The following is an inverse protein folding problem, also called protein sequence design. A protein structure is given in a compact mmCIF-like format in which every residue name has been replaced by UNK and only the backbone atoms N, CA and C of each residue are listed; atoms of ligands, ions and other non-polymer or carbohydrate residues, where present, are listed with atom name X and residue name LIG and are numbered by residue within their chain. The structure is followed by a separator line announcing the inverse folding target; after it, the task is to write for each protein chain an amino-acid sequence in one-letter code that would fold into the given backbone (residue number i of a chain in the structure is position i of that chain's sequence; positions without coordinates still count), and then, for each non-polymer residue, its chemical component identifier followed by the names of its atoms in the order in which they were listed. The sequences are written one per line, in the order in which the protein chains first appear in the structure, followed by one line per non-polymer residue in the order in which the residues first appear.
data_IF_860214166252
#
_entry.id   IF_860214166252
#
_cell.length_a   1.000
_cell.length_b   1.000
_cell.length_c   1.000
_cell.angle_alpha   90.00
_cell.angle_beta   90.00
_cell.angle_gamma   90.00
#
_symmetry.space_group_name_H-M   'P 1'
#
loop_
_entity.id
_entity.type
_entity.pdbx_description
1 polymer ?
#
# COMPACT_ATOMS: atom_id res chain seq x y z
N UNK A 1 -44.68 -40.39 6.22
CA UNK A 1 -45.02 -39.70 4.74
C UNK A 1 -43.94 -39.23 4.53
N UNK A 2 -43.61 -39.14 3.15
CA UNK A 2 -42.01 -38.00 3.20
C UNK A 2 -42.90 -37.42 2.07
N UNK A 3 -42.22 -36.75 2.87
CA UNK A 3 -42.37 -34.63 1.76
C UNK A 3 -41.58 -34.66 0.63
N UNK A 4 -42.45 -34.42 -0.69
CA UNK A 4 -41.59 -34.49 -2.27
C UNK A 4 -40.59 -33.25 -2.13
N UNK A 5 -39.81 -33.71 -2.40
CA UNK A 5 -38.55 -32.96 -2.30
C UNK A 5 -38.87 -32.47 -3.81
N UNK A 6 -39.00 -30.79 -3.72
CA UNK A 6 -39.01 -30.01 -4.21
C UNK A 6 -37.42 -29.71 -5.47
N UNK A 7 -37.88 -30.33 -6.67
CA UNK A 7 -36.69 -30.63 -7.89
C UNK A 7 -36.42 -29.54 -8.65
N UNK A 8 -36.45 -27.96 -7.81
CA UNK A 8 -36.18 -26.62 -8.78
C UNK A 8 -34.87 -26.35 -7.96
N UNK A 9 -33.75 -26.24 -8.35
CA UNK A 9 -32.56 -25.57 -8.77
C UNK A 9 -32.40 -23.96 -7.64
N UNK A 10 -32.08 -24.21 -6.76
CA UNK A 10 -32.14 -23.14 -5.61
C UNK A 10 -31.41 -22.06 -6.39
N UNK A 11 -31.57 -21.10 -6.73
CA UNK A 11 -30.32 -20.12 -7.01
C UNK A 11 -29.35 -19.25 -6.36
N UNK A 12 -29.83 -19.92 -4.98
CA UNK A 12 -28.99 -18.98 -4.00
C UNK A 12 -28.81 -20.72 -3.13
N UNK A 13 -28.02 -21.31 -2.91
CA UNK A 13 -27.58 -22.61 -2.39
C UNK A 13 -27.17 -21.69 -0.51
N UNK A 14 -27.99 -22.17 0.64
CA UNK A 14 -27.73 -21.69 1.80
C UNK A 14 -26.11 -22.22 2.04
N UNK A 15 -25.90 -21.33 2.24
CA UNK A 15 -24.02 -21.59 2.97
C UNK A 15 -23.38 -22.88 1.95
N UNK A 16 -23.02 -22.12 1.17
CA UNK A 16 -21.36 -22.55 0.63
C UNK A 16 -20.14 -22.43 1.21
N UNK A 17 -19.72 -23.93 1.90
CA UNK A 17 -18.33 -24.37 1.92
C UNK A 17 -17.43 -24.00 1.25
N UNK A 18 -17.77 -23.74 0.28
CA UNK A 18 -16.76 -23.35 -1.38
C UNK A 18 -16.45 -21.29 -0.72
N UNK A 19 -16.96 -20.94 -0.14
CA UNK A 19 -16.68 -19.45 0.19
C UNK A 19 -15.35 -19.57 1.15
N UNK A 20 -15.54 -20.39 2.12
CA UNK A 20 -14.78 -20.48 3.22
C UNK A 20 -13.65 -20.91 2.89
N UNK A 21 -13.68 -21.83 1.85
CA UNK A 21 -11.97 -22.40 1.11
C UNK A 21 -11.54 -20.94 0.74
N UNK A 22 -12.37 -20.43 -0.36
CA UNK A 22 -11.65 -19.27 -1.29
C UNK A 22 -11.11 -18.07 -0.56
N UNK A 23 -11.87 -18.21 0.70
CA UNK A 23 -11.10 -16.96 1.61
C UNK A 23 -10.30 -17.64 2.39
N UNK A 24 -10.12 -18.71 2.67
CA UNK A 24 -8.63 -18.85 3.51
C UNK A 24 -7.47 -19.44 2.46
N UNK A 25 -7.94 -19.38 1.14
CA UNK A 25 -7.18 -19.53 -0.07
C UNK A 25 -6.07 -18.29 -0.10
N UNK A 26 -7.29 -17.00 -0.19
CA UNK A 26 -7.23 -15.68 -0.53
C UNK A 26 -6.30 -15.24 0.43
N UNK A 27 -6.47 -15.36 1.72
CA UNK A 27 -6.00 -14.91 3.11
C UNK A 27 -4.59 -15.55 2.88
N UNK A 28 -4.22 -16.67 2.86
CA UNK A 28 -2.67 -17.46 2.67
C UNK A 28 -2.29 -16.65 1.35
N UNK A 29 -2.52 -15.97 0.40
CA UNK A 29 -2.10 -15.53 -0.63
C UNK A 29 -1.57 -14.32 -0.62
N UNK A 30 -2.40 -13.34 0.34
CA UNK A 30 -2.32 -12.10 0.91
C UNK A 30 -0.91 -12.12 2.17
N UNK A 31 -1.10 -13.02 2.61
CA UNK A 31 -0.01 -13.25 3.83
C UNK A 31 1.49 -13.82 3.00
N UNK A 32 1.22 -14.45 2.07
CA UNK A 32 3.18 -14.94 0.94
C UNK A 32 3.10 -13.62 0.17
N UNK A 33 1.70 -12.92 -0.38
CA UNK A 33 2.20 -11.52 -1.25
C UNK A 33 2.79 -10.52 -0.02
N UNK A 34 2.13 -10.20 1.01
CA UNK A 34 2.98 -9.49 2.19
C UNK A 34 4.15 -9.82 2.81
N UNK A 35 4.26 -11.36 2.85
CA UNK A 35 6.33 -11.59 3.26
C UNK A 35 6.72 -10.83 1.99
N UNK A 36 6.25 -11.19 1.03
CA UNK A 36 7.53 -10.34 -0.14
C UNK A 36 7.34 -9.08 -0.16
N UNK A 37 6.16 -8.49 0.11
CA UNK A 37 6.43 -6.89 -0.19
C UNK A 37 7.08 -6.71 0.99
N UNK A 38 7.19 -6.95 2.39
CA UNK A 38 8.02 -6.74 3.59
C UNK A 38 9.67 -7.29 2.89
N UNK A 39 9.36 -8.00 2.54
CA UNK A 39 10.95 -8.41 2.36
C UNK A 39 11.75 -7.39 1.21
N UNK A 40 10.97 -7.26 -0.05
CA UNK A 40 11.69 -6.34 -0.74
C UNK A 40 11.69 -4.99 -0.51
N UNK A 41 10.72 -4.67 0.77
CA UNK A 41 10.49 -2.79 0.89
C UNK A 41 11.64 -2.84 1.90
N UNK A 42 11.67 -3.75 2.89
CA UNK A 42 13.18 -3.64 3.96
C UNK A 42 14.47 -3.92 3.03
N UNK A 43 15.00 -4.70 1.70
CA UNK A 43 16.14 -4.71 1.00
C UNK A 43 16.28 -3.89 0.19
N UNK A 44 15.46 -3.00 -0.32
CA UNK A 44 15.04 -1.81 -0.60
C UNK A 44 15.83 -0.24 -0.32
N UNK A 45 14.76 -0.45 1.07
CA UNK A 45 14.97 0.77 2.03
C UNK A 45 16.25 0.66 3.20
N UNK A 46 17.20 -0.56 3.07
CA UNK A 46 18.16 -0.92 4.01
C UNK A 46 19.36 0.34 3.54
N UNK A 47 19.56 1.13 4.58
CA UNK A 47 20.68 2.26 4.43
C UNK A 47 21.79 1.34 4.22
N UNK A 48 22.76 1.42 3.38
CA UNK A 48 22.91 3.33 2.79
C UNK A 48 22.23 3.06 1.33
N UNK A 49 21.56 1.71 0.75
CA UNK A 49 21.32 1.29 -0.63
C UNK A 49 20.34 2.52 -1.21
N UNK A 50 19.60 3.19 -0.68
CA UNK A 50 18.90 4.69 -1.27
C UNK A 50 20.03 5.59 -2.19
N UNK A 51 20.76 5.87 -1.09
CA UNK A 51 21.68 6.82 -1.33
C UNK A 51 22.75 6.56 -2.46
N UNK A 52 23.28 5.53 -2.51
CA UNK A 52 23.65 5.00 -3.70
C UNK A 52 23.12 4.98 -4.56
N UNK A 53 22.53 4.27 -4.90
CA UNK A 53 20.87 4.58 -5.95
C UNK A 53 20.94 5.98 -6.72
N UNK A 54 20.56 6.87 -5.71
CA UNK A 54 20.87 8.09 -6.28
C UNK A 54 21.65 8.53 -6.89
N UNK A 55 22.90 8.78 -6.17
CA UNK A 55 24.60 9.09 -6.85
C UNK A 55 24.69 8.44 -8.06
N UNK A 56 24.38 6.87 -8.11
CA UNK A 56 24.70 6.01 -8.90
C UNK A 56 23.72 6.52 -10.98
N UNK A 57 22.61 7.05 -10.39
CA UNK A 57 21.66 7.49 -11.40
C UNK A 57 22.52 8.75 -11.71
N UNK A 58 23.44 10.08 -10.71
CA UNK A 58 23.52 10.91 -11.68
C UNK A 58 24.94 10.41 -12.08
N UNK A 59 25.51 9.48 -11.83
CA UNK A 59 26.97 9.38 -12.71
C UNK A 59 26.88 8.56 -13.84
N UNK A 60 25.87 8.06 -14.27
CA UNK A 60 25.11 7.18 -14.92
C UNK A 60 25.05 8.07 -16.57
N UNK A 61 24.60 9.12 -16.41
CA UNK A 61 23.97 10.25 -17.65
C UNK A 61 25.59 10.73 -18.05
N UNK A 62 26.34 11.10 -16.74
CA UNK A 62 27.55 11.47 -17.45
C UNK A 62 28.71 10.95 -17.47
N UNK A 63 28.82 9.21 -17.15
CA UNK A 63 29.66 8.70 -17.83
C UNK A 63 29.43 8.18 -19.34
N UNK A 64 28.40 8.12 -19.44
CA UNK A 64 27.83 8.10 -21.18
C UNK A 64 27.95 9.25 -21.85
N UNK A 65 27.91 10.41 -21.55
CA UNK A 65 28.21 11.01 -22.11
C UNK A 65 30.37 11.78 -22.48
N UNK A 66 30.36 11.71 -21.36
CA UNK A 66 31.90 11.46 -21.43
C UNK A 66 32.22 10.77 -22.30
N UNK A 67 32.34 9.42 -22.47
CA UNK A 67 32.48 8.75 -23.81
C UNK A 67 31.51 8.69 -25.22
N UNK A 68 30.48 9.99 -24.89
CA UNK A 68 30.04 10.17 -26.49
C UNK A 68 30.88 11.21 -26.77
N UNK A 69 31.82 12.38 -25.61
CA UNK A 69 32.58 13.37 -26.52
C UNK A 69 33.80 12.55 -26.27
N UNK A 70 34.03 11.20 -26.40
CA UNK A 70 35.32 10.82 -26.65
C UNK A 70 36.39 11.26 -25.74
N UNK A 71 36.20 11.62 -24.65
CA UNK A 71 37.29 12.36 -23.89
C UNK A 71 38.20 11.30 -23.21
N UNK A 72 39.50 11.61 -23.28
CA UNK A 72 40.87 10.41 -23.00
C UNK A 72 40.88 9.50 -21.97
N UNK A 73 39.90 10.23 -20.81
CA UNK A 73 40.18 9.68 -19.40
C UNK A 73 38.65 8.64 -19.17
N UNK A 74 37.99 8.51 -20.28
CA UNK A 74 36.42 8.07 -20.42
C UNK A 74 37.06 6.60 -20.56
N UNK A 75 36.43 5.11 -19.48
CA UNK A 75 36.70 4.15 -19.84
C UNK A 75 35.21 3.50 -19.75
N UNK A 76 35.39 2.96 -20.98
CA UNK A 76 33.84 1.52 -21.30
C UNK A 76 33.68 0.72 -19.99
N UNK A 77 34.51 0.17 -19.04
CA UNK A 77 34.56 -0.70 -18.65
C UNK A 77 33.70 0.17 -17.01
N UNK A 78 34.30 1.17 -16.81
CA UNK A 78 33.38 1.66 -15.87
C UNK A 78 31.98 2.25 -15.98
N UNK A 79 31.65 3.22 -17.01
CA UNK A 79 30.68 2.94 -17.74
C UNK A 79 29.50 1.90 -17.24
N UNK A 80 29.93 0.76 -18.27
CA UNK A 80 29.20 -0.54 -18.15
C UNK A 80 28.48 -0.98 -16.44
N UNK A 81 29.87 -1.06 -15.67
CA UNK A 81 29.96 -1.40 -14.18
C UNK A 81 28.92 0.03 -13.65
N UNK A 82 29.10 1.30 -14.13
CA UNK A 82 27.98 1.78 -13.54
C UNK A 82 27.02 1.47 -13.71
N UNK A 83 26.08 1.68 -15.11
CA UNK A 83 24.71 1.03 -15.28
C UNK A 83 24.65 -0.19 -14.68
N UNK A 84 25.28 -1.39 -15.28
CA UNK A 84 24.95 -2.15 -14.64
C UNK A 84 25.11 -3.18 -13.15
N UNK A 85 25.75 -1.99 -12.09
CA UNK A 85 25.59 -2.21 -10.79
C UNK A 85 23.79 -1.28 -10.30
N UNK A 86 24.36 -0.34 -11.06
CA UNK A 86 22.89 0.75 -11.33
C UNK A 86 21.20 -0.02 -10.95
N UNK A 87 21.84 -1.03 -12.46
CA UNK A 87 19.87 -2.02 -12.79
C UNK A 87 20.34 -3.00 -11.86
N UNK A 88 21.01 -3.68 -11.32
CA UNK A 88 21.23 -5.13 -10.18
C UNK A 88 20.63 -3.98 -8.56
N UNK A 89 20.54 -3.15 -8.58
CA UNK A 89 20.48 -2.54 -7.54
C UNK A 89 18.58 -1.76 -7.90
N UNK A 90 18.38 -1.58 -8.64
CA UNK A 90 17.34 -1.19 -9.29
C UNK A 90 15.87 -2.71 -8.72
N UNK A 91 16.68 -3.82 -9.17
CA UNK A 91 15.69 -5.31 -8.93
C UNK A 91 15.03 -5.43 -7.32
N UNK A 92 15.23 -4.87 -6.54
CA UNK A 92 14.86 -4.90 -5.40
C UNK A 92 13.39 -3.66 -4.97
N UNK A 93 13.72 -2.51 -5.76
CA UNK A 93 12.69 -1.74 -5.80
C UNK A 93 11.87 -1.82 -6.92
N UNK A 94 12.09 -2.22 -8.03
CA UNK A 94 10.81 -2.96 -8.28
C UNK A 94 10.06 -4.22 -8.30
N UNK A 95 10.63 -4.68 -7.16
CA UNK A 95 10.02 -6.24 -6.86
C UNK A 95 9.16 -5.68 -5.66
N UNK A 96 9.64 -4.31 -4.59
CA UNK A 96 8.74 -4.05 -4.05
C UNK A 96 7.30 -3.57 -4.06
N UNK A 97 7.72 -2.92 -5.40
CA UNK A 97 6.53 -1.95 -5.97
C UNK A 97 5.65 -2.84 -6.60
N UNK A 98 6.18 -4.17 -6.75
CA UNK A 98 5.11 -5.24 -8.02
C UNK A 98 4.20 -5.68 -6.72
N UNK A 99 5.15 -5.77 -5.66
CA UNK A 99 4.60 -6.61 -4.89
C UNK A 99 3.52 -6.19 -3.31
N UNK A 100 4.01 -4.64 -3.68
CA UNK A 100 2.88 -3.88 -3.37
C UNK A 100 1.17 -3.40 -3.74
N UNK A 101 1.91 -3.91 -4.92
CA UNK A 101 0.38 -3.84 -6.18
C UNK A 101 -0.35 -4.75 -6.02
N UNK A 102 0.23 -5.53 -5.94
CA UNK A 102 -0.41 -7.22 -6.05
C UNK A 102 -1.18 -7.62 -4.66
N UNK A 103 -0.76 -6.78 -3.32
CA UNK A 103 -0.85 -6.96 -1.73
C UNK A 103 -1.87 -6.14 -2.27
N UNK A 104 -1.58 -5.08 -2.39
CA UNK A 104 -3.23 -4.22 -2.15
C UNK A 104 -4.14 -4.30 -3.14
N UNK A 105 -4.32 -5.02 -3.98
CA UNK A 105 -5.09 -5.64 -5.31
C UNK A 105 -5.98 -6.59 -4.12
N UNK A 106 -5.45 -7.41 -3.78
CA UNK A 106 -5.94 -8.85 -3.14
C UNK A 106 -6.73 -8.64 -1.90
N UNK A 107 -6.05 -7.10 -1.29
CA UNK A 107 -6.45 -6.84 0.30
C UNK A 107 -7.64 -6.07 -0.24
N UNK A 108 -7.96 -5.31 -1.13
CA UNK A 108 -9.54 -4.68 -1.77
C UNK A 108 -10.56 -5.94 -2.49
N UNK A 109 -10.02 -7.15 -2.72
CA UNK A 109 -10.42 -8.35 -3.08
C UNK A 109 -11.13 -8.79 -1.81
N UNK A 110 -10.43 -9.02 -1.07
CA UNK A 110 -10.96 -9.68 0.45
C UNK A 110 -11.89 -8.79 1.16
N UNK A 111 -13.69 -8.65 0.74
CA UNK A 111 -14.87 -8.55 1.49
C UNK A 111 -15.58 -8.82 0.41
N UNK A 112 -15.89 -10.44 0.54
CA UNK A 112 -17.81 -11.00 0.55
C UNK A 112 -18.02 -11.79 1.57
N UNK A 113 -18.17 -11.10 2.51
CA UNK A 113 -19.48 -11.20 3.60
C UNK A 113 -20.42 -10.48 3.87
N UNK A 114 -20.70 -9.60 2.64
CA UNK A 114 -21.75 -8.93 2.29
C UNK A 114 -21.91 -7.96 1.15
N UNK A 115 -22.20 -8.81 0.34
CA UNK A 115 -22.53 -7.83 -1.24
C UNK A 115 -22.35 -6.60 -1.69
N UNK A 116 -21.47 -6.20 -1.02
CA UNK A 116 -20.52 -4.80 -1.94
C UNK A 116 -18.97 -5.35 -2.15
N UNK A 117 -18.87 -5.19 -3.38
CA UNK A 117 -17.13 -5.21 -4.02
C UNK A 117 -16.86 -4.08 -3.15
N UNK A 118 -15.43 -4.36 -3.07
CA UNK A 118 -14.88 -3.07 -2.35
C UNK A 118 -14.09 -1.90 -3.25
N UNK A 119 -14.74 -2.44 -4.67
CA UNK A 119 -14.37 -1.77 -6.09
C UNK A 119 -15.23 -0.32 -6.11
N UNK A 120 -16.76 -0.15 -5.29
CA UNK A 120 -17.85 0.89 -5.04
C UNK A 120 -17.10 1.33 -3.72
N UNK A 121 -16.32 1.39 -2.91
CA UNK A 121 -15.75 2.35 -1.98
C UNK A 121 -14.58 3.80 -2.61
N UNK A 122 -15.24 4.62 -2.13
CA UNK A 122 -14.51 6.10 -3.02
C UNK A 122 -12.76 6.07 -2.73
N UNK A 123 -12.11 6.64 -3.61
CA UNK A 123 -10.86 6.72 -3.63
C UNK A 123 -10.01 5.47 -3.68
N UNK A 124 -10.40 4.36 -3.80
CA UNK A 124 -10.15 2.99 -4.19
C UNK A 124 -9.33 2.58 -5.47
N UNK A 125 -10.25 3.38 -6.56
CA UNK A 125 -9.55 3.58 -7.96
C UNK A 125 -8.04 4.45 -7.85
N UNK A 126 -8.58 5.39 -7.08
CA UNK A 126 -6.48 6.38 -7.31
C UNK A 126 -6.19 5.49 -6.19
N UNK A 127 -6.01 4.39 -5.27
CA UNK A 127 -5.24 4.28 -4.85
C UNK A 127 -4.56 3.41 -5.90
N UNK A 128 -5.37 2.25 -6.31
CA UNK A 128 -4.69 1.22 -7.26
C UNK A 128 -3.93 1.98 -8.57
N UNK A 129 -4.56 2.87 -9.45
CA UNK A 129 -3.88 3.80 -10.33
C UNK A 129 -2.56 4.41 -10.01
N UNK A 130 -2.41 5.39 -8.35
CA UNK A 130 -1.05 5.54 -8.09
C UNK A 130 -0.10 4.48 -7.77
N UNK A 131 -0.71 2.91 -7.19
CA UNK A 131 0.50 1.70 -7.07
C UNK A 131 0.99 1.01 -8.49
N UNK A 132 -0.24 1.12 -9.59
CA UNK A 132 0.21 0.75 -10.73
C UNK A 132 1.32 1.87 -11.90
N UNK A 133 0.82 3.16 -11.30
CA UNK A 133 2.02 4.18 -11.99
C UNK A 133 3.12 4.11 -11.49
N UNK A 134 3.21 4.04 -10.06
CA UNK A 134 4.63 3.85 -9.45
C UNK A 134 5.28 2.46 -10.12
N UNK A 135 4.30 1.44 -10.13
CA UNK A 135 5.00 0.34 -11.25
C UNK A 135 5.74 0.22 -12.44
N UNK A 136 4.76 1.40 -12.67
CA UNK A 136 5.43 1.59 -14.38
C UNK A 136 6.36 2.36 -14.56
N UNK A 137 6.71 3.45 -13.25
CA UNK A 137 7.78 4.19 -12.90
C UNK A 137 9.29 3.09 -13.26
N UNK A 138 8.88 2.53 -11.95
CA UNK A 138 10.00 1.46 -11.82
C UNK A 138 10.31 0.84 -12.70
N UNK A 139 9.61 0.18 -13.40
CA UNK A 139 9.84 -0.73 -14.38
C UNK A 139 10.23 0.44 -15.90
N UNK A 140 9.85 1.48 -16.40
CA UNK A 140 11.03 2.19 -16.86
C UNK A 140 12.07 2.38 -16.44
N UNK A 141 12.34 2.86 -15.07
CA UNK A 141 13.84 2.96 -14.51
C UNK A 141 14.83 1.84 -14.45
N UNK A 142 14.12 0.82 -14.15
CA UNK A 142 15.20 -0.61 -14.21
C UNK A 142 15.04 -0.57 -15.81
N UNK A 143 14.34 -0.31 -16.55
CA UNK A 143 14.67 -1.30 -18.47
C UNK A 143 15.73 0.14 -18.77
N UNK A 144 15.30 1.33 -18.44
CA UNK A 144 16.52 2.34 -19.25
C UNK A 144 17.86 2.28 -18.35
N UNK A 145 17.76 2.12 -17.25
CA UNK A 145 19.18 1.42 -17.00
C UNK A 145 19.82 -0.02 -17.51
N UNK A 146 19.06 -1.03 -18.11
CA UNK A 146 18.83 -2.08 -18.44
C UNK A 146 19.91 -1.50 -20.20
N UNK A 147 18.97 -0.78 -20.95
CA UNK A 147 19.19 -0.75 -21.97
C UNK A 147 20.66 0.04 -21.80
N UNK A 148 20.63 0.64 -21.41
CA UNK A 148 21.90 2.12 -20.84
C UNK A 148 23.44 1.12 -21.00
N UNK A 149 23.05 0.31 -19.87
CA UNK A 149 24.16 -1.08 -19.92
C UNK A 149 24.77 -1.53 -21.19
N UNK A 150 23.37 -2.36 -22.13
CA UNK A 150 23.24 -3.15 -23.18
C UNK A 150 23.74 -2.53 -24.34
N UNK A 151 23.16 -1.05 -24.36
CA UNK A 151 24.01 -0.05 -25.64
C UNK A 151 25.83 0.02 -25.13
N UNK A 152 25.92 0.22 -24.36
CA UNK A 152 27.70 0.96 -24.21
C UNK A 152 27.91 -0.75 -24.46
N UNK A 153 27.88 -1.41 -23.58
CA UNK A 153 28.42 -3.05 -23.92
C UNK A 153 27.85 -3.42 -25.35
N UNK A 154 27.00 -2.98 -26.27
CA UNK A 154 27.23 -3.19 -27.79
C UNK A 154 28.36 -2.56 -28.60
N UNK A 155 28.69 -1.26 -27.83
CA UNK A 155 28.90 -0.33 -28.38
C UNK A 155 30.59 -0.60 -28.59
N UNK A 156 31.12 -1.35 -27.09
CA UNK A 156 32.27 -2.01 -27.09
C UNK A 156 32.68 -3.48 -27.81
N UNK A 157 31.85 -4.36 -28.00
CA UNK A 157 31.80 -5.32 -27.94
C UNK A 157 31.75 -5.87 -29.33
N UNK A 158 31.02 -4.92 -30.27
CA UNK A 158 30.79 -4.82 -31.97
C UNK A 158 31.35 -3.39 -32.12
N UNK A 159 31.51 -4.41 -33.65
CA UNK A 159 32.44 -2.84 -34.21
C UNK A 159 31.12 -1.72 -35.19
N UNK A 160 30.69 -1.17 -34.14
CA UNK A 160 29.59 -0.57 -34.70
C UNK A 160 29.72 0.60 -35.68
N UNK A 161 31.40 0.44 -35.94
CA UNK A 161 31.14 1.70 -36.61
C UNK A 161 31.36 3.09 -35.94
N UNK A 162 31.49 4.30 -36.72
CA UNK A 162 31.46 5.73 -35.87
C UNK A 162 30.16 6.49 -36.29
N UNK A 163 29.36 5.98 -37.11
CA UNK A 163 27.37 6.23 -37.12
C UNK A 163 26.78 5.83 -36.07
N UNK A 164 27.22 4.39 -36.31
CA UNK A 164 25.98 3.75 -35.05
C UNK A 164 26.14 3.25 -33.76
N UNK A 165 27.75 3.52 -33.03
CA UNK A 165 28.03 3.73 -32.00
C UNK A 165 27.85 4.87 -31.37
N UNK A 166 27.78 6.36 -32.27
CA UNK A 166 27.92 7.76 -31.81
C UNK A 166 26.45 7.45 -31.66
N UNK A 167 25.45 6.67 -32.17
CA UNK A 167 23.72 6.98 -31.85
C UNK A 167 23.33 5.95 -30.58
N UNK A 168 24.27 5.07 -30.75
CA UNK A 168 23.63 4.09 -29.21
C UNK A 168 24.22 4.78 -28.34
N UNK A 169 25.60 5.51 -27.91
CA UNK A 169 25.98 6.25 -26.59
C UNK A 169 25.26 7.27 -26.09
N UNK A 170 24.85 8.01 -27.75
CA UNK A 170 23.50 9.36 -27.55
C UNK A 170 22.57 8.51 -26.65
N UNK A 171 21.75 7.28 -27.34
CA UNK A 171 20.75 6.74 -26.81
C UNK A 171 20.77 6.09 -25.20
N UNK A 172 22.11 5.67 -24.77
CA UNK A 172 22.73 5.34 -23.55
C UNK A 172 22.40 6.72 -22.37
N UNK A 173 22.86 7.99 -23.10
CA UNK A 173 22.86 9.51 -22.46
C UNK A 173 21.19 9.48 -21.88
N UNK A 174 20.57 9.48 -23.17
CA UNK A 174 18.96 9.64 -23.23
C UNK A 174 17.92 8.65 -21.96
N UNK A 175 18.94 7.23 -22.03
CA UNK A 175 18.26 6.35 -21.00
C UNK A 175 18.79 6.58 -19.53
N UNK A 176 20.00 7.15 -19.20
CA UNK A 176 20.76 7.78 -18.10
C UNK A 176 19.88 8.58 -17.69
N UNK A 177 19.70 9.82 -18.05
CA UNK A 177 18.60 10.61 -17.90
C UNK A 177 16.91 10.27 -17.72
N UNK A 178 16.29 9.60 -18.14
CA UNK A 178 14.97 9.28 -18.06
C UNK A 178 15.33 8.16 -16.64
N UNK A 179 16.44 7.74 -16.17
CA UNK A 179 16.69 7.06 -15.30
C UNK A 179 16.82 8.13 -13.89
N UNK A 180 17.44 8.66 -13.95
CA UNK A 180 17.71 9.97 -13.10
C UNK A 180 15.90 10.79 -12.68
N UNK A 181 15.47 11.34 -13.85
CA UNK A 181 14.03 11.99 -13.54
C UNK A 181 13.32 10.76 -12.98
N UNK A 182 13.46 9.62 -13.13
CA UNK A 182 12.51 8.71 -12.18
C UNK A 182 12.83 8.63 -11.19
N UNK A 183 14.18 8.40 -10.92
CA UNK A 183 15.04 8.25 -9.64
C UNK A 183 14.44 9.53 -8.44
N UNK A 184 14.69 10.87 -9.06
CA UNK A 184 14.29 11.80 -8.09
C UNK A 184 12.59 11.74 -8.03
N UNK A 185 11.63 11.30 -9.04
CA UNK A 185 10.30 11.08 -8.59
C UNK A 185 9.80 9.70 -7.39
N UNK A 186 10.85 8.96 -7.59
CA UNK A 186 10.55 7.84 -6.93
C UNK A 186 11.14 7.33 -5.48
N UNK A 187 12.42 7.98 -5.48
CA UNK A 187 13.16 8.04 -3.77
C UNK A 187 12.72 8.95 -2.82
N UNK A 188 11.60 9.74 -3.32
CA UNK A 188 11.03 10.81 -2.05
C UNK A 188 9.66 9.79 -1.51
N UNK A 189 9.36 9.56 -2.05
CA UNK A 189 8.35 8.13 -1.29
C UNK A 189 8.41 6.72 -1.12
N UNK A 190 8.70 5.68 -0.72
CA UNK A 190 8.33 4.68 -0.63
C UNK A 190 7.03 4.47 -0.25
N UNK A 191 5.97 3.65 -0.61
CA UNK A 191 4.29 3.50 0.19
C UNK A 191 4.61 2.46 0.69
N UNK A 192 3.35 2.32 1.35
CA UNK A 192 3.10 1.11 2.36
C UNK A 192 4.27 0.57 3.35
N UNK A 193 5.11 1.74 4.03
CA UNK A 193 6.09 1.36 4.85
C UNK A 193 5.80 1.20 5.88
N UNK A 194 4.30 1.65 6.28
CA UNK A 194 3.34 0.88 7.84
C UNK A 194 2.96 -0.84 7.62
N UNK A 195 3.46 -1.42 8.53
CA UNK A 195 2.66 -2.69 8.98
C UNK A 195 1.27 -2.77 9.05
N UNK A 196 0.75 -1.71 9.94
CA UNK A 196 -0.99 -2.19 10.86
C UNK A 196 -1.78 -0.98 9.37
N UNK A 197 -1.30 -0.30 8.99
CA UNK A 197 -1.78 0.21 7.81
C UNK A 197 -1.63 1.01 6.47
N UNK A 198 -1.10 -0.09 6.19
CA UNK A 198 -0.53 0.43 4.83
C UNK A 198 -1.15 0.77 3.83
N UNK A 199 -2.12 1.20 3.15
CA UNK A 199 -2.76 1.16 2.12
C UNK A 199 -3.50 3.39 2.64
N UNK A 200 -3.54 3.37 4.35
CA UNK A 200 -3.51 4.61 4.97
C UNK A 200 -2.62 5.69 4.21
N UNK A 201 -1.46 5.62 3.85
CA UNK A 201 -0.45 6.63 3.00
C UNK A 201 -0.66 6.76 1.54
N UNK A 202 -1.43 5.84 1.31
CA UNK A 202 -2.08 6.10 -0.17
C UNK A 202 -3.23 6.57 -0.39
N UNK A 203 -3.91 6.46 0.59
CA UNK A 203 -5.42 7.18 0.68
C UNK A 203 -5.76 8.71 1.02
N UNK A 204 -6.14 9.54 0.03
CA UNK A 204 -6.78 10.84 -0.09
C UNK A 204 -8.23 10.64 0.55
N UNK A 205 -8.06 11.67 1.56
CA UNK A 205 -9.71 11.28 2.79
C UNK A 205 -10.46 11.89 1.46
N UNK A 206 -11.87 12.03 1.43
CA UNK A 206 -12.98 11.51 0.26
C UNK A 206 -13.92 12.84 1.25
N UNK A 207 -14.57 13.57 0.53
CA UNK A 207 -15.52 14.97 0.37
C UNK A 207 -16.45 14.00 1.22
N UNK A 208 -16.77 14.35 2.65
CA UNK A 208 -17.64 14.58 3.17
C UNK A 208 -19.54 15.44 3.09
N UNK A 209 -20.42 14.54 3.43
CA UNK A 209 -21.48 15.33 3.39
C UNK A 209 -21.80 16.50 3.97
N UNK A 210 -21.87 18.03 3.84
CA UNK A 210 -21.98 19.15 4.42
C UNK A 210 -23.00 18.82 5.95
N UNK A 211 -23.69 17.97 5.87
CA UNK A 211 -24.89 17.70 6.61
C UNK A 211 -24.31 16.23 7.45
N UNK A 212 -23.39 16.66 8.62
CA UNK A 212 -22.78 15.35 9.79
C UNK A 212 -24.21 14.97 10.51
N UNK A 213 -24.42 14.24 10.31
CA UNK A 213 -25.28 13.24 11.78
C UNK A 213 -24.23 12.56 12.80
N UNK A 214 -23.54 12.60 12.58
CA UNK A 214 -21.92 11.98 13.69
C UNK A 214 -20.86 12.65 13.38
N UNK A 215 -20.72 13.93 13.96
CA UNK A 215 -19.21 14.58 12.78
C UNK A 215 -18.10 14.04 13.36
N UNK A 216 -17.84 13.32 14.83
CA UNK A 216 -16.79 12.27 15.03
C UNK A 216 -16.83 11.23 14.13
N UNK A 217 -17.45 10.85 14.21
CA UNK A 217 -17.67 9.15 13.86
C UNK A 217 -17.43 9.20 12.23
N UNK A 218 -18.02 10.19 11.75
CA UNK A 218 -18.06 10.27 9.97
C UNK A 218 -16.83 10.85 9.05
N UNK A 219 -16.17 11.90 9.88
CA UNK A 219 -15.10 12.43 9.73
C UNK A 219 -13.78 11.11 10.11
N UNK A 220 -14.02 10.37 10.99
CA UNK A 220 -12.72 9.52 11.21
C UNK A 220 -12.71 8.33 9.82
N UNK A 221 -14.16 7.91 9.89
CA UNK A 221 -14.49 7.49 8.74
C UNK A 221 -14.34 7.61 7.25
N UNK A 222 -14.20 8.59 6.73
CA UNK A 222 -13.41 9.08 5.65
C UNK A 222 -12.45 9.60 5.66
N UNK A 223 -11.23 9.19 6.40
CA UNK A 223 -10.13 9.31 6.74
C UNK A 223 -9.90 7.71 6.48
N UNK A 224 -10.21 7.20 6.96
CA UNK A 224 -9.94 5.70 6.67
C UNK A 224 -9.58 5.21 5.53
N UNK A 225 -8.64 4.75 5.00
CA UNK A 225 -8.64 3.59 4.38
C UNK A 225 -9.53 2.82 3.94
N UNK A 226 -10.02 1.98 2.71
CA UNK A 226 -10.99 0.84 2.53
C UNK A 226 -10.88 -0.10 3.40
N UNK A 227 -9.46 -0.51 3.45
CA UNK A 227 -9.33 -1.55 4.14
C UNK A 227 -9.93 -1.28 5.94
N UNK A 228 -9.02 -0.32 6.55
CA UNK A 228 -9.33 0.46 7.77
C UNK A 228 -10.89 0.55 8.30
N UNK A 229 -11.55 1.53 6.67
CA UNK A 229 -12.99 1.46 7.45
C UNK A 229 -13.77 0.04 7.51
N UNK A 230 -13.45 -0.51 6.31
CA UNK A 230 -14.43 -2.01 6.83
C UNK A 230 -13.64 -2.80 8.30
N UNK A 231 -12.58 -2.69 8.61
CA UNK A 231 -12.36 -3.70 9.80
C UNK A 231 -12.73 -2.30 11.13
N UNK A 232 -12.90 -1.04 10.73
CA UNK A 232 -13.62 -0.47 11.41
C UNK A 232 -15.36 -0.35 11.82
N UNK A 233 -16.25 -1.02 10.52
CA UNK A 233 -17.03 -1.21 10.67
C UNK A 233 -17.36 -2.64 10.83
N UNK A 234 -16.81 -3.67 10.71
CA UNK A 234 -16.51 -5.25 11.46
C UNK A 234 -16.54 -4.85 13.20
N UNK A 235 -15.58 -3.61 13.79
CA UNK A 235 -15.74 -3.22 15.17
C UNK A 235 -17.02 -2.86 15.57
N UNK A 236 -17.30 -2.04 14.89
CA UNK A 236 -18.71 -1.22 15.21
C UNK A 236 -19.59 -3.05 15.23
N UNK A 237 -19.37 -3.52 14.17
CA UNK A 237 -20.89 -4.65 14.12
C UNK A 237 -20.40 -5.50 15.47
N UNK A 238 -19.19 -5.85 15.61
CA UNK A 238 -19.36 -6.65 17.17
C UNK A 238 -19.41 -6.03 18.33
N UNK A 239 -19.59 -4.64 18.56
CA UNK A 239 -20.02 -3.45 19.61
C UNK A 239 -21.30 -3.73 19.59
N UNK A 240 -21.82 -4.00 18.56
CA UNK A 240 -23.91 -3.68 18.75
C UNK A 240 -24.52 -4.85 19.22
N UNK A 241 -23.46 -5.76 19.64
CA UNK A 241 -24.55 -6.63 20.37
C UNK A 241 -24.30 -6.71 22.21
N UNK A 242 -23.67 -6.02 22.36
CA UNK A 242 -23.05 -5.42 23.73
C UNK A 242 -23.26 -3.81 24.25
N UNK A 243 -24.24 -3.13 23.18
CA UNK A 243 -24.65 -2.12 23.55
C UNK A 243 -25.40 -1.89 24.58
N UNK A 244 -26.32 -0.77 25.32
CA UNK A 244 -27.15 -0.97 25.94
C UNK A 244 -28.99 -0.72 25.41
N UNK A 245 -29.95 -1.55 25.98
CA UNK A 245 -31.27 -1.31 24.65
C UNK A 245 -31.57 0.46 24.66
N UNK A 246 -31.12 1.23 24.99
CA UNK A 246 -31.73 2.46 24.53
C UNK A 246 -30.39 3.56 24.03
N UNK A 247 -29.57 2.59 23.56
CA UNK A 247 -28.63 3.29 22.86
C UNK A 247 -28.69 2.64 20.93
N UNK A 248 -28.25 3.52 20.03
CA UNK A 248 -28.15 2.63 18.73
C UNK A 248 -26.29 2.80 18.41
N UNK A 249 -25.81 1.54 17.84
CA UNK A 249 -24.38 1.70 18.15
C UNK A 249 -23.40 2.59 17.73
N UNK A 250 -24.32 3.41 16.71
CA UNK A 250 -23.36 4.40 16.02
C UNK A 250 -23.36 5.94 17.01
N UNK A 251 -24.33 5.46 17.64
CA UNK A 251 -24.98 6.89 18.54
C UNK A 251 -23.36 6.54 20.15
N UNK A 252 -23.70 5.47 20.41
CA UNK A 252 -22.70 4.66 21.57
C UNK A 252 -21.34 4.59 21.11
N UNK A 253 -20.82 5.01 20.17
CA UNK A 253 -19.82 5.11 19.20
C UNK A 253 -19.57 6.49 19.50
N UNK A 254 -20.34 7.31 18.66
CA UNK A 254 -20.04 8.81 18.85
C UNK A 254 -19.61 9.66 20.45
N UNK A 255 -20.42 9.01 21.16
CA UNK A 255 -20.39 9.24 22.50
C UNK A 255 -19.45 8.73 23.14
N UNK A 256 -18.13 7.75 22.80
CA UNK A 256 -16.99 7.11 23.42
C UNK A 256 -15.98 7.67 22.50
N UNK A 257 -16.08 8.28 21.32
CA UNK A 257 -15.19 9.14 20.47
C UNK A 257 -15.21 10.64 21.67
N UNK A 258 -16.17 11.25 21.64
CA UNK A 258 -15.99 12.36 22.66
C UNK A 258 -15.55 11.98 23.63
N UNK A 259 -16.07 11.08 24.41
CA UNK A 259 -15.33 11.55 25.46
C UNK A 259 -13.65 10.89 25.74
N UNK A 260 -13.07 9.93 24.56
CA UNK A 260 -11.66 10.04 24.44
C UNK A 260 -11.40 11.79 23.54
N UNK A 261 -11.96 12.00 22.99
CA UNK A 261 -11.40 13.73 22.45
C UNK A 261 -11.08 14.70 23.83
N UNK A 262 -12.23 14.46 24.73
CA UNK A 262 -12.43 15.26 26.17
C UNK A 262 -11.59 14.44 26.96
N UNK A 263 -10.70 13.21 27.05
CA UNK A 263 -9.40 12.59 27.92
C UNK A 263 -8.48 13.72 27.18
N UNK A 264 -8.11 13.08 25.54
CA UNK A 264 -6.86 13.83 25.28
C UNK A 264 -6.67 15.44 25.07
N UNK A 265 -7.59 16.17 25.68
CA UNK A 265 -7.78 18.16 26.10
C UNK A 265 -7.42 18.02 27.70
N UNK A 266 -7.37 16.73 28.36
CA UNK A 266 -7.61 16.74 29.73
C UNK A 266 -8.49 17.29 30.61
N UNK A 267 -9.41 17.42 30.10
CA UNK A 267 -10.90 17.56 30.59
C UNK A 267 -11.52 16.23 31.36
N UNK A 268 -11.34 14.97 30.91
CA UNK A 268 -11.96 14.25 31.58
C UNK A 268 -10.64 13.08 31.96
N UNK A 269 -10.56 13.01 33.29
CA UNK A 269 -9.45 11.90 33.87
C UNK A 269 -9.96 10.35 33.42
N UNK A 270 -9.04 9.54 32.97
CA UNK A 270 -8.91 8.09 32.70
C UNK A 270 -10.30 7.12 33.61
N UNK A 271 -10.25 7.32 34.53
CA UNK A 271 -11.07 6.99 35.69
C UNK A 271 -12.52 7.58 35.05
N UNK A 272 -12.74 8.26 34.69
CA UNK A 272 -13.97 9.11 34.03
C UNK A 272 -14.37 8.70 32.62
N UNK A 273 -13.31 8.79 32.18
CA UNK A 273 -13.41 8.27 30.66
C UNK A 273 -14.31 6.40 31.08
N UNK A 274 -14.00 5.97 31.54
CA UNK A 274 -13.94 4.29 31.66
C UNK A 274 -15.44 4.42 32.18
N UNK A 275 -16.08 5.60 33.53
CA UNK A 275 -17.06 5.41 33.83
C UNK A 275 -18.06 5.92 32.48
N UNK A 276 -17.93 6.90 31.52
CA UNK A 276 -18.50 7.18 30.67
C UNK A 276 -18.94 6.63 29.52
N UNK A 277 -17.69 5.37 29.16
CA UNK A 277 -17.66 4.02 28.41
C UNK A 277 -18.98 3.15 29.25
N UNK A 278 -18.77 3.17 30.11
CA UNK A 278 -20.16 2.03 31.09
C UNK A 278 -21.17 2.34 31.32
N UNK A 279 -21.69 3.75 30.62
CA UNK A 279 -22.73 4.63 30.20
C UNK A 279 -23.22 3.37 29.25
N UNK A 280 -22.30 3.49 28.03
CA UNK A 280 -22.94 3.30 27.03
C UNK A 280 -22.82 1.78 26.45
N UNK A 281 -21.61 1.35 26.92
CA UNK A 281 -21.45 0.17 26.56
C UNK A 281 -21.84 -1.14 27.82
N UNK A 282 -22.44 -2.25 28.18
CA UNK A 282 -22.33 -3.39 28.53
C UNK A 282 -21.23 -3.86 29.18
N UNK A 283 -20.86 -4.73 30.46
CA UNK A 283 -19.64 -4.64 30.78
C UNK A 283 -19.12 -5.91 30.40
N UNK A 284 -19.80 -6.72 29.10
CA UNK A 284 -18.58 -7.32 28.24
C UNK A 284 -18.43 -6.80 27.29
N UNK A 285 -18.60 -5.70 26.50
CA UNK A 285 -17.86 -4.77 25.79
C UNK A 285 -16.76 -4.21 26.28
N UNK A 286 -16.43 -4.19 27.32
CA UNK A 286 -15.41 -3.29 28.18
C UNK A 286 -14.57 -4.18 27.90
N UNK A 287 -14.38 -5.53 27.83
CA UNK A 287 -13.62 -6.59 27.56
C UNK A 287 -12.63 -6.33 26.34
N UNK A 288 -13.24 -6.60 25.20
CA UNK A 288 -13.34 -5.69 23.90
C UNK A 288 -12.98 -4.86 23.41
N UNK A 289 -13.02 -3.31 24.37
CA UNK A 289 -12.58 -2.51 24.28
C UNK A 289 -10.60 -2.38 24.80
N UNK A 290 -10.46 -3.15 25.42
CA UNK A 290 -9.50 -2.98 26.21
C UNK A 290 -8.31 -4.01 25.47
N UNK A 291 -9.20 -4.68 24.40
CA UNK A 291 -8.37 -5.84 23.92
C UNK A 291 -7.32 -5.54 23.45
N UNK A 292 -6.39 -5.83 23.22
CA UNK A 292 -4.60 -5.68 22.36
C UNK A 292 -4.52 -6.15 21.10
N UNK A 293 -5.77 -7.45 21.18
CA UNK A 293 -5.62 -8.22 19.51
C UNK A 293 -6.09 -7.71 18.79
N UNK A 294 -7.50 -6.72 18.98
CA UNK A 294 -7.39 -5.93 17.85
C UNK A 294 -7.13 -4.70 17.56
N UNK A 295 -7.33 -4.65 15.85
CA UNK A 295 -6.83 -3.33 15.51
C UNK A 295 -6.88 -2.17 16.00
N UNK A 296 -8.36 -1.82 16.36
CA UNK A 296 -9.43 -0.99 17.33
C UNK A 296 -9.37 -1.06 18.32
N UNK A 297 -8.71 0.06 19.73
CA UNK A 297 -8.89 -0.49 21.17
C UNK A 297 -8.39 1.27 21.26
N UNK A 298 -9.02 1.30 22.57
CA UNK A 298 -9.26 2.64 23.36
C UNK A 298 -7.56 3.43 23.64
N UNK A 299 -6.82 2.60 23.43
CA UNK A 299 -5.36 2.83 23.19
C UNK A 299 -4.92 3.44 21.68
N UNK A 300 -5.35 2.86 20.81
CA UNK A 300 -5.04 2.76 19.63
C UNK A 300 -5.82 3.96 19.05
N UNK A 301 -7.23 4.37 19.10
CA UNK A 301 -7.94 5.29 19.47
C UNK A 301 -7.52 6.61 20.23
N UNK A 302 -6.69 6.71 21.05
CA UNK A 302 -6.04 8.09 21.44
C UNK A 302 -4.78 8.23 20.88
N UNK A 303 -4.11 7.48 19.82
CA UNK A 303 -2.55 7.43 19.36
C UNK A 303 -2.57 8.27 17.69
#
# INVERSE_FOLDING_TARGET
MKDPHSSLPTPYSNSSKYGDSKHRALSRTIAARDTGRRFWTRLAAMSPTPKIRFLLSIIAPVTAALLLTKWEFASYEAAIAVFSILSLLLIPTNLAAAFAGMSARDRLKLRDRGQRSMDAYPGVERILNTLRERVLRERIRLLSALFGALSITAVWNLDTGETLGSLLLGASVIFGVLCLLNSMRLDDSIPMLSNTFPLLSLHAPTLHHSALDKPLTDLMVAHFDPETAGVWDDWVGSLSESVRVDQTPYSAIEHLLRALHLNEQSLLDDARLLTEAKRVFKVTAMDGLTDDSTKFNLKSLRA
#
